data_IF_687493803062
#
_entry.id   IF_687493803062
#
_cell.length_a   1.000
_cell.length_b   1.000
_cell.length_c   1.000
_cell.angle_alpha   90.00
_cell.angle_beta   90.00
_cell.angle_gamma   90.00
#
_symmetry.space_group_name_H-M   'P 1'
#
loop_
_entity.id
_entity.type
_entity.pdbx_description
1 polymer ?
#
# COMPACT_ATOMS: atom_id res chain seq x y z
N UNK A 1 22.42 40.84 5.98
CA UNK A 1 21.71 39.92 5.19
C UNK A 1 21.78 38.22 5.31
N UNK A 2 23.33 37.98 5.20
CA UNK A 2 23.91 36.58 5.19
C UNK A 2 23.55 35.65 6.58
N UNK A 3 23.14 36.26 7.68
CA UNK A 3 22.92 35.68 8.78
C UNK A 3 21.46 35.36 9.43
N UNK A 4 20.21 36.48 8.00
CA UNK A 4 19.36 36.20 7.82
C UNK A 4 18.72 35.28 7.16
N UNK A 5 19.54 34.90 5.63
CA UNK A 5 19.65 33.87 4.94
C UNK A 5 20.11 32.56 5.54
N UNK A 6 20.65 32.66 6.03
CA UNK A 6 21.16 31.23 6.62
C UNK A 6 20.09 30.39 8.14
N UNK A 7 19.54 30.97 8.60
CA UNK A 7 18.77 30.91 9.43
C UNK A 7 16.78 30.49 8.85
N UNK A 8 16.94 30.98 7.70
CA UNK A 8 16.10 30.36 6.57
C UNK A 8 16.08 29.18 5.85
N UNK A 9 17.65 29.14 5.51
CA UNK A 9 18.06 27.60 4.64
C UNK A 9 17.50 26.79 5.80
N UNK A 10 17.83 26.66 7.08
CA UNK A 10 17.90 25.59 8.42
C UNK A 10 16.68 25.27 8.86
N UNK A 11 15.98 25.93 8.66
CA UNK A 11 14.30 25.57 8.99
C UNK A 11 13.36 24.65 7.67
N UNK A 12 14.11 24.91 6.54
CA UNK A 12 13.68 24.29 5.50
C UNK A 12 13.84 22.61 5.64
N UNK A 13 15.08 22.08 6.40
CA UNK A 13 15.58 21.26 6.13
C UNK A 13 15.04 20.49 7.64
N UNK A 14 14.15 20.91 8.34
CA UNK A 14 14.04 20.13 9.62
C UNK A 14 12.39 19.38 9.85
N UNK A 15 11.41 19.21 8.46
CA UNK A 15 10.56 18.80 8.54
C UNK A 15 10.60 17.38 8.15
N UNK A 16 11.51 16.45 9.08
CA UNK A 16 10.93 15.01 9.02
C UNK A 16 9.87 14.54 9.83
N UNK A 17 9.27 14.38 8.54
CA UNK A 17 7.53 13.35 8.49
C UNK A 17 7.67 12.44 9.48
N UNK A 18 7.78 12.64 10.98
CA UNK A 18 7.98 11.61 11.40
C UNK A 18 6.54 10.63 11.82
N UNK A 19 6.92 8.93 10.91
CA UNK A 19 5.84 8.64 10.68
C UNK A 19 5.51 7.95 11.96
N UNK A 20 4.24 8.28 12.51
CA UNK A 20 3.44 7.86 13.78
C UNK A 20 3.57 6.95 14.39
N UNK A 21 3.69 6.26 15.40
CA UNK A 21 3.40 5.30 15.48
C UNK A 21 1.92 4.52 15.81
N UNK A 22 3.13 3.02 14.62
CA UNK A 22 1.46 2.32 13.94
C UNK A 22 0.77 2.28 15.25
N UNK A 23 -0.61 2.90 14.94
CA UNK A 23 -1.74 2.56 15.61
C UNK A 23 -2.63 0.94 15.28
N UNK A 24 -2.81 0.08 16.26
CA UNK A 24 -3.57 -0.91 15.86
C UNK A 24 -4.78 -0.78 15.74
N UNK A 25 -5.84 -1.69 14.81
CA UNK A 25 -6.92 -1.37 14.47
C UNK A 25 -7.26 -0.29 13.77
N UNK A 26 -8.67 0.13 13.72
CA UNK A 26 -8.90 1.27 12.51
C UNK A 26 -9.46 0.29 11.40
N UNK A 27 -10.41 1.26 10.41
CA UNK A 27 -11.44 1.01 9.37
C UNK A 27 -10.58 1.88 8.02
N UNK A 28 -9.81 0.52 6.87
CA UNK A 28 -9.00 1.23 6.05
C UNK A 28 -10.21 1.32 5.03
N UNK A 29 -10.21 2.51 4.57
CA UNK A 29 -11.41 2.68 3.95
C UNK A 29 -10.48 3.15 2.09
N UNK A 30 -10.39 2.67 0.96
CA UNK A 30 -10.02 2.35 -0.56
C UNK A 30 -10.67 2.61 -0.98
N UNK A 31 -10.50 3.51 -2.41
CA UNK A 31 -11.35 3.33 -3.80
C UNK A 31 -10.66 2.39 -4.64
N UNK A 32 -11.64 1.81 -5.40
CA UNK A 32 -11.48 1.11 -6.57
C UNK A 32 -11.84 1.50 -7.64
N UNK A 33 -10.98 1.57 -8.87
CA UNK A 33 -11.75 3.02 -10.03
C UNK A 33 -12.90 2.06 -10.76
N UNK A 34 -13.53 1.33 -10.68
CA UNK A 34 -14.46 0.93 -11.28
C UNK A 34 -15.51 -0.36 -10.45
N UNK A 35 -16.71 -0.48 -10.76
CA UNK A 35 -17.37 -1.61 -9.95
C UNK A 35 -17.11 -2.81 -10.96
N UNK A 36 -16.36 -3.70 -9.81
CA UNK A 36 -16.43 -5.08 -10.22
C UNK A 36 -17.82 -5.74 -10.90
N UNK A 37 -17.98 -6.21 -12.09
CA UNK A 37 -18.51 -6.68 -12.47
C UNK A 37 -18.74 -8.73 -11.67
N UNK A 38 -17.66 -8.98 -11.21
CA UNK A 38 -17.88 -9.99 -10.27
C UNK A 38 -16.13 -9.92 -8.90
N UNK A 39 -16.38 -10.77 -8.15
CA UNK A 39 -15.19 -10.88 -7.27
C UNK A 39 -14.42 -12.09 -7.54
N UNK A 40 -14.79 -13.27 -7.95
CA UNK A 40 -13.72 -14.40 -8.29
C UNK A 40 -12.91 -13.58 -9.66
N UNK A 41 -11.83 -14.03 -9.28
CA UNK A 41 -10.55 -13.59 -9.99
C UNK A 41 -10.39 -14.66 -11.18
N UNK A 42 -10.83 -16.05 -10.87
CA UNK A 42 -11.24 -17.20 -12.18
C UNK A 42 -12.44 -16.85 -12.89
N UNK A 43 -12.98 -15.93 -12.76
CA UNK A 43 -13.99 -15.77 -13.76
C UNK A 43 -13.81 -14.48 -14.89
N UNK A 44 -13.57 -13.27 -14.44
CA UNK A 44 -12.86 -11.78 -14.71
C UNK A 44 -11.52 -11.56 -14.46
N UNK A 45 -10.55 -11.09 -15.23
CA UNK A 45 -9.48 -10.17 -15.03
C UNK A 45 -9.60 -8.99 -14.89
N UNK A 46 -8.81 -8.12 -14.39
CA UNK A 46 -8.26 -6.87 -14.13
C UNK A 46 -8.24 -6.21 -13.01
N UNK A 47 -8.23 -5.36 -12.78
CA UNK A 47 -7.58 -4.32 -11.82
C UNK A 47 -8.67 -4.37 -11.00
N UNK A 48 -10.04 -3.82 -11.22
CA UNK A 48 -10.99 -3.96 -10.44
C UNK A 48 -11.81 -5.16 -9.93
N UNK A 49 -11.60 -6.55 -10.25
CA UNK A 49 -12.09 -7.66 -9.97
C UNK A 49 -10.58 -7.74 -8.63
N UNK A 50 -9.15 -8.17 -9.36
CA UNK A 50 -8.54 -8.38 -8.77
C UNK A 50 -7.88 -7.84 -7.36
N UNK A 51 -8.35 -6.25 -6.97
CA UNK A 51 -7.66 -5.83 -5.92
C UNK A 51 -8.38 -6.39 -4.48
N UNK A 52 -9.73 -6.15 -5.17
CA UNK A 52 -10.45 -7.23 -3.77
C UNK A 52 -10.61 -8.65 -3.56
N UNK A 53 -10.21 -9.05 -4.88
CA UNK A 53 -10.34 -10.86 -4.96
C UNK A 53 -8.72 -11.34 -4.48
N UNK A 54 -7.91 -10.17 -4.24
CA UNK A 54 -6.37 -10.48 -3.16
C UNK A 54 -7.17 -9.86 -1.66
N UNK A 55 -7.24 -9.94 -1.36
CA UNK A 55 -8.23 -9.69 0.04
C UNK A 55 -9.25 -10.58 0.10
N UNK A 56 -9.70 -11.26 -0.59
CA UNK A 56 -10.94 -12.17 -0.07
C UNK A 56 -10.32 -13.30 -0.41
N UNK A 57 -9.84 -13.73 -1.51
CA UNK A 57 -8.76 -15.04 -1.57
C UNK A 57 -8.04 -15.07 -1.16
N UNK A 58 -7.40 -16.33 -0.58
CA UNK A 58 -5.38 -17.06 -0.59
C UNK A 58 -5.04 -17.95 -2.33
N UNK A 59 -4.13 -17.35 -2.19
CA UNK A 59 -3.35 -17.81 -3.41
C UNK A 59 -1.92 -18.95 -3.16
N UNK A 60 -1.37 -19.88 -3.91
CA UNK A 60 -0.61 -20.58 -3.78
C UNK A 60 0.91 -19.61 -2.72
N UNK A 61 1.04 -18.45 -3.55
CA UNK A 61 2.05 -17.63 -3.46
C UNK A 61 1.31 -16.23 -3.51
N UNK A 62 1.96 -15.51 -2.53
CA UNK A 62 1.89 -13.98 -2.58
C UNK A 62 3.03 -13.21 -3.39
N UNK A 63 3.01 -12.14 -2.79
CA UNK A 63 4.02 -11.35 -3.65
C UNK A 63 4.63 -9.96 -2.40
N UNK A 64 5.83 -9.82 -2.56
CA UNK A 64 6.48 -8.64 -1.79
C UNK A 64 6.57 -7.20 -2.67
N UNK A 65 6.29 -6.23 -1.26
CA UNK A 65 6.96 -4.88 -2.09
C UNK A 65 7.98 -4.89 -3.21
N UNK A 66 8.70 -5.86 -3.24
CA UNK A 66 9.90 -5.84 -4.48
C UNK A 66 9.60 -6.50 -5.56
N UNK A 67 8.52 -7.58 -5.22
CA UNK A 67 7.86 -8.37 -6.81
C UNK A 67 8.35 -9.88 -6.04
N UNK A 68 9.14 -9.59 -4.96
CA UNK A 68 9.48 -11.91 -4.80
C UNK A 68 8.97 -12.54 -4.38
N UNK A 69 8.17 -13.56 -4.84
CA UNK A 69 7.44 -14.63 -4.52
C UNK A 69 7.71 -15.07 -3.16
N UNK A 70 6.69 -14.99 -2.67
CA UNK A 70 6.71 -15.61 -0.92
C UNK A 70 5.75 -16.86 -0.76
N UNK A 71 6.26 -17.66 0.38
CA UNK A 71 4.91 -18.65 -0.02
C UNK A 71 3.53 -18.18 1.32
N UNK A 72 2.86 -18.85 0.89
CA UNK A 72 1.29 -18.56 0.98
C UNK A 72 0.45 -19.62 1.76
N UNK A 73 -0.41 -20.31 0.91
CA UNK A 73 -0.96 -21.28 1.17
C UNK A 73 -0.10 -22.84 0.57
N UNK A 74 0.62 -22.60 -0.53
CA UNK A 74 1.47 -23.30 -0.59
C UNK A 74 3.39 -23.26 0.19
N UNK A 75 3.53 -24.21 1.06
CA UNK A 75 4.66 -24.06 1.95
C UNK A 75 5.43 -25.20 1.37
N UNK A 76 6.98 -25.12 1.33
CA UNK A 76 7.78 -25.73 0.93
C UNK A 76 9.39 -25.23 1.39
#
# INVERSE_FOLDING_TARGET
>A
MKLITMLAITLITASSILAGTPKRGGTLVWSIGSTPRHLNPAVQSGIATGEPGAQLFATPLRFDENWNPQPYLAKS
#
